data_IF_863851330919
#
_entry.id   IF_863851330919
#
_cell.length_a   1.000
_cell.length_b   1.000
_cell.length_c   1.000
_cell.angle_alpha   90.00
_cell.angle_beta   90.00
_cell.angle_gamma   90.00
#
_symmetry.space_group_name_H-M   'P 1'
#
loop_
_entity.id
_entity.type
_entity.pdbx_description
1 polymer ?
#
# COMPACT_ATOMS: atom_id res chain seq x y z
N UNK A 1 -21.24 -1.40 -7.79
CA UNK A 1 -21.66 -0.74 -9.63
C UNK A 1 -22.05 -1.72 -9.99
N UNK A 2 -22.90 -1.56 -11.41
CA UNK A 2 -22.78 -2.64 -12.12
C UNK A 2 -22.08 -1.97 -13.36
N UNK A 3 -21.33 -3.30 -13.95
CA UNK A 3 -19.83 -3.07 -14.57
C UNK A 3 -20.69 -2.85 -16.36
N UNK A 4 -20.75 -1.70 -16.83
CA UNK A 4 -21.25 -1.32 -18.38
C UNK A 4 -19.67 -1.15 -19.04
N UNK A 5 -18.76 -0.89 -18.65
CA UNK A 5 -17.36 -0.67 -18.92
C UNK A 5 -16.37 -1.20 -17.91
N UNK A 6 -15.42 -2.10 -18.63
CA UNK A 6 -14.60 -2.28 -17.84
C UNK A 6 -13.24 -1.34 -17.58
N UNK A 7 -12.33 -0.55 -19.03
CA UNK A 7 -11.71 0.18 -18.98
C UNK A 7 -12.09 1.30 -18.00
N UNK A 8 -13.61 1.92 -18.34
CA UNK A 8 -13.92 3.08 -17.22
C UNK A 8 -14.05 2.49 -16.01
N UNK A 9 -14.09 1.10 -15.36
CA UNK A 9 -14.32 1.03 -14.22
C UNK A 9 -12.83 0.68 -13.78
N UNK A 10 -11.77 0.39 -14.17
CA UNK A 10 -10.47 0.65 -13.61
C UNK A 10 -9.68 1.68 -13.72
N UNK A 11 -10.47 2.72 -14.83
CA UNK A 11 -9.90 4.15 -14.57
C UNK A 11 -10.15 5.16 -13.60
N UNK A 12 -11.24 4.97 -13.17
CA UNK A 12 -12.46 6.00 -12.21
C UNK A 12 -13.08 5.33 -11.40
N UNK A 13 -13.55 3.97 -11.34
CA UNK A 13 -14.20 3.26 -9.84
C UNK A 13 -12.88 2.68 -9.02
N UNK A 14 -12.19 1.67 -9.95
CA UNK A 14 -11.02 1.08 -8.91
C UNK A 14 -10.21 1.79 -8.29
N UNK A 15 -9.62 1.22 -6.52
CA UNK A 15 -8.58 1.45 -5.68
C UNK A 15 -7.13 1.28 -5.97
N UNK A 16 -6.87 1.37 -4.91
CA UNK A 16 -5.35 0.97 -4.33
C UNK A 16 -5.57 -0.45 -3.66
N UNK A 17 -6.76 -0.10 -2.57
CA UNK A 17 -7.60 -1.01 -1.96
C UNK A 17 -8.19 -2.04 -3.04
N UNK A 18 -8.51 -1.93 -3.76
CA UNK A 18 -8.85 -3.61 -4.46
C UNK A 18 -8.15 -4.38 -5.42
N UNK A 19 -6.66 -4.38 -5.11
CA UNK A 19 -5.39 -4.96 -5.48
C UNK A 19 -5.29 -6.21 -4.78
N UNK A 20 -5.59 -7.48 -5.16
CA UNK A 20 -5.34 -8.80 -4.54
C UNK A 20 -3.87 -8.93 -4.16
N UNK A 21 -3.62 -9.34 -5.79
CA UNK A 21 -2.04 -9.95 -5.33
C UNK A 21 -1.32 -9.14 -6.86
N UNK A 22 0.13 -9.04 -6.13
CA UNK A 22 1.16 -7.99 -7.09
C UNK A 22 2.47 -9.10 -7.47
N UNK A 23 2.52 -9.56 -8.69
CA UNK A 23 3.86 -9.68 -8.59
C UNK A 23 4.78 -9.09 -9.48
N UNK A 24 6.30 -9.31 -9.06
CA UNK A 24 7.14 -8.52 -9.62
C UNK A 24 8.51 -9.69 -9.80
N UNK A 25 8.85 -9.40 -11.75
CA UNK A 25 10.19 -10.03 -12.28
C UNK A 25 10.08 -11.75 -11.90
N UNK A 26 8.24 -11.86 -11.93
CA UNK A 26 8.27 -13.33 -11.47
C UNK A 26 8.36 -14.03 -10.01
N UNK A 27 8.12 -13.28 -9.09
CA UNK A 27 8.12 -13.06 -7.79
C UNK A 27 6.65 -12.81 -7.34
N UNK A 28 6.23 -13.34 -6.38
CA UNK A 28 4.82 -12.53 -6.13
C UNK A 28 5.21 -12.19 -4.30
N UNK A 29 4.99 -10.84 -4.50
CA UNK A 29 5.45 -9.62 -3.36
C UNK A 29 4.15 -9.27 -2.56
N UNK A 30 2.57 -9.73 -3.28
CA UNK A 30 1.77 -9.50 -2.40
C UNK A 30 0.68 -10.52 -2.88
N UNK A 31 0.18 -11.47 -1.63
CA UNK A 31 -1.07 -12.49 -2.50
C UNK A 31 -2.31 -12.03 -1.16
N UNK A 32 -3.50 -12.38 -2.01
CA UNK A 32 -4.56 -12.27 -1.00
C UNK A 32 -4.57 -10.95 0.09
N UNK A 33 -4.17 -9.80 -0.51
CA UNK A 33 -3.77 -8.45 0.33
C UNK A 33 -2.50 -8.71 1.54
N UNK A 34 -2.39 -9.43 1.83
CA UNK A 34 -0.84 -9.99 2.26
C UNK A 34 0.48 -9.72 2.05
N UNK A 35 1.32 -8.83 2.26
CA UNK A 35 2.73 -8.48 1.90
C UNK A 35 3.58 -9.62 2.11
N UNK A 36 4.27 -10.40 1.18
CA UNK A 36 5.20 -11.35 1.32
C UNK A 36 6.81 -11.16 1.64
N UNK A 37 7.10 -9.80 1.51
CA UNK A 37 8.36 -9.16 1.26
C UNK A 37 8.40 -7.77 2.11
N UNK A 38 7.77 -7.49 3.06
CA UNK A 38 8.01 -6.64 3.82
C UNK A 38 7.32 -6.95 5.11
N UNK A 39 7.98 -6.59 6.11
CA UNK A 39 7.23 -6.43 7.31
C UNK A 39 6.82 -5.09 7.47
N UNK A 40 5.38 -5.15 7.84
CA UNK A 40 4.78 -4.23 8.14
C UNK A 40 4.43 -3.56 9.61
N UNK A 41 4.76 -3.96 9.91
CA UNK A 41 4.62 -3.61 11.84
C UNK A 41 6.09 -2.82 11.71
N UNK A 42 7.20 -3.57 11.39
CA UNK A 42 8.38 -2.55 11.44
C UNK A 42 8.25 -1.58 10.75
N UNK A 43 7.74 -1.03 9.46
CA UNK A 43 7.89 0.02 8.94
C UNK A 43 6.80 1.24 9.63
N UNK A 44 5.78 0.76 10.02
CA UNK A 44 5.14 1.41 10.36
C UNK A 44 5.90 2.28 11.91
N UNK A 45 6.28 1.87 12.68
CA UNK A 45 7.47 1.79 13.89
C UNK A 45 8.52 2.61 13.39
N UNK A 46 9.78 2.31 12.44
CA UNK A 46 10.23 2.93 11.85
C UNK A 46 9.46 4.65 11.25
N UNK A 47 8.40 4.52 10.36
CA UNK A 47 7.22 5.56 10.21
C UNK A 47 7.14 6.80 11.73
N UNK A 48 6.81 5.66 12.73
CA UNK A 48 6.24 6.39 13.62
C UNK A 48 8.01 7.53 14.32
N UNK A 49 8.79 6.48 14.71
CA UNK A 49 10.00 7.12 14.64
C UNK A 49 10.31 8.29 14.06
N UNK A 50 10.71 8.15 12.98
CA UNK A 50 10.65 9.24 12.17
C UNK A 50 9.91 10.59 12.10
N UNK A 51 8.39 10.41 12.36
CA UNK A 51 7.53 11.44 12.85
C UNK A 51 7.58 12.31 13.68
N UNK A 52 8.31 11.44 15.33
CA UNK A 52 8.58 11.91 16.17
C UNK A 52 9.81 12.50 16.36
N UNK A 53 10.81 12.28 15.56
CA UNK A 53 11.92 13.04 14.95
C UNK A 53 11.94 14.47 14.85
N UNK A 54 10.71 14.40 13.98
CA UNK A 54 10.57 15.64 12.77
C UNK A 54 9.95 16.36 13.72
N UNK A 55 8.77 15.98 14.76
CA UNK A 55 8.31 17.03 15.50
C UNK A 55 9.12 17.56 16.52
N UNK A 56 10.15 16.96 17.41
CA UNK A 56 11.02 17.61 18.18
C UNK A 56 12.26 18.38 17.18
N UNK A 57 12.34 18.69 16.30
CA UNK A 57 13.59 19.47 15.46
C UNK A 57 11.82 21.07 14.97
N UNK A 58 10.71 20.63 15.27
CA UNK A 58 9.93 22.10 15.32
C UNK A 58 9.75 22.60 16.53
N UNK A 59 10.01 21.82 17.87
CA UNK A 59 9.67 22.01 18.63
C UNK A 59 10.53 22.85 19.29
N UNK A 60 11.95 23.00 18.58
CA UNK A 60 13.30 23.81 19.35
C UNK A 60 13.68 24.95 18.55
#
# INVERSE_FOLDING_TARGET
>A
HPLYNEISHLVYAAKASDVETVIINGKIVMENRQLKTVDVEKVLEMSEESKNALLERLNT
#
